data_IF_209554415347
#
_entry.id   IF_209554415347
#
_cell.length_a   1.000
_cell.length_b   1.000
_cell.length_c   1.000
_cell.angle_alpha   90.00
_cell.angle_beta   90.00
_cell.angle_gamma   90.00
#
_symmetry.space_group_name_H-M   'P 1'
#
loop_
_entity.id
_entity.type
_entity.pdbx_description
1 polymer ?
#
# COMPACT_ATOMS: atom_id res chain seq x y z
N UNK A 1 -0.26 -13.69 -13.16
CA UNK A 1 0.43 -13.51 -12.37
C UNK A 1 -0.49 -12.22 -12.92
N UNK A 2 -0.15 -10.90 -11.44
CA UNK A 2 -1.15 -9.81 -11.67
C UNK A 2 -0.41 -8.73 -10.94
N UNK A 3 -0.24 -7.65 -11.86
CA UNK A 3 -0.06 -6.47 -10.77
C UNK A 3 -1.24 -5.32 -10.14
N UNK A 4 -0.88 -5.36 -9.34
CA UNK A 4 -1.80 -4.73 -8.07
C UNK A 4 -1.63 -3.28 -8.22
N UNK A 5 -2.43 -2.46 -8.13
CA UNK A 5 -1.88 -1.26 -7.66
C UNK A 5 -3.25 -0.66 -7.44
N UNK A 6 -2.79 -0.20 -5.85
CA UNK A 6 -3.43 0.36 -4.96
C UNK A 6 -3.53 2.19 -4.24
N UNK A 7 -4.45 2.48 -4.81
CA UNK A 7 -5.06 3.85 -4.61
C UNK A 7 -5.54 4.33 -3.74
N UNK A 8 -5.22 5.78 -2.93
CA UNK A 8 -5.58 5.97 -1.28
C UNK A 8 -5.68 7.43 -1.73
N UNK A 9 -6.85 8.07 -1.52
CA UNK A 9 -6.98 9.49 -1.77
C UNK A 9 -5.64 10.78 -0.93
N UNK A 10 -4.83 9.79 0.09
CA UNK A 10 -4.17 10.86 0.76
C UNK A 10 -2.85 10.48 0.56
N UNK A 11 -2.28 9.32 -0.48
CA UNK A 11 -1.01 9.11 -0.80
C UNK A 11 -0.78 8.72 -2.03
N UNK A 12 0.22 8.46 -2.66
CA UNK A 12 0.84 8.30 -3.60
C UNK A 12 0.12 6.68 -4.10
N UNK A 13 -0.35 6.57 -5.46
CA UNK A 13 -0.25 5.16 -5.63
C UNK A 13 0.47 4.18 -5.58
N UNK A 14 0.58 3.13 -5.16
CA UNK A 14 1.71 2.03 -4.37
C UNK A 14 1.17 0.57 -6.06
N UNK A 15 2.17 0.67 -6.42
CA UNK A 15 2.54 -0.67 -7.24
C UNK A 15 2.74 -2.19 -7.01
N UNK A 16 2.01 -2.88 -6.81
CA UNK A 16 2.49 -4.69 -5.96
C UNK A 16 2.54 -5.70 -6.76
N UNK A 17 2.94 -6.77 -7.15
CA UNK A 17 2.86 -8.08 -7.83
C UNK A 17 1.74 -8.90 -7.10
N UNK A 18 0.90 -10.02 -7.47
CA UNK A 18 0.38 -11.23 -6.79
C UNK A 18 1.00 -12.12 -7.91
N UNK A 19 1.41 -13.45 -7.46
CA UNK A 19 1.49 -14.57 -8.24
C UNK A 19 -0.08 -15.28 -8.19
N UNK A 20 -0.68 -15.14 -7.48
CA UNK A 20 -1.82 -16.25 -7.03
C UNK A 20 -3.23 -15.42 -5.97
N UNK A 21 -4.66 -15.97 -6.26
CA UNK A 21 -5.45 -15.75 -5.35
C UNK A 21 -4.90 -15.75 -3.85
N UNK A 22 -4.27 -16.47 -3.31
CA UNK A 22 -3.55 -16.52 -2.00
C UNK A 22 -3.37 -15.52 -1.70
N UNK A 23 -2.11 -14.56 -2.50
CA UNK A 23 -1.23 -13.40 -2.28
C UNK A 23 -2.40 -12.28 -2.48
N UNK A 24 -3.15 -12.63 -3.43
CA UNK A 24 -4.16 -11.28 -3.38
C UNK A 24 -5.32 -11.10 -2.26
N UNK A 25 -5.92 -12.54 -1.54
CA UNK A 25 -6.28 -12.56 -0.63
C UNK A 25 -5.84 -11.56 0.60
N UNK A 26 -3.79 -11.90 0.71
CA UNK A 26 -3.58 -11.48 1.72
C UNK A 26 -3.48 -10.04 1.18
N UNK A 27 -3.14 -9.49 0.41
CA UNK A 27 -2.76 -8.20 -0.27
C UNK A 27 -4.28 -7.67 0.66
N UNK A 28 -5.40 -7.65 0.01
CA UNK A 28 -7.24 -7.05 0.77
C UNK A 28 -6.52 -7.27 2.06
N UNK A 29 -6.62 -8.27 2.88
CA UNK A 29 -7.40 -8.48 4.06
C UNK A 29 -6.05 -7.59 4.35
N UNK A 30 -4.87 -7.49 4.43
CA UNK A 30 -3.71 -6.66 4.76
C UNK A 30 -4.56 -4.70 4.65
N UNK A 31 -5.07 -4.37 3.58
CA UNK A 31 -5.44 -3.44 3.40
C UNK A 31 -6.60 -2.53 4.40
N UNK A 32 -7.69 -3.50 4.59
CA UNK A 32 -8.26 -3.44 5.63
C UNK A 32 -8.03 -3.20 6.90
N UNK A 33 -7.05 -3.55 7.20
CA UNK A 33 -6.36 -3.87 8.57
C UNK A 33 -5.60 -2.81 8.57
N UNK A 34 -4.42 -2.00 7.75
CA UNK A 34 -4.28 -1.06 7.73
C UNK A 34 -4.93 0.33 8.02
N UNK A 35 -6.01 0.10 7.45
CA UNK A 35 -7.44 1.22 7.36
C UNK A 35 -7.68 1.10 8.94
N UNK A 36 -7.36 0.42 9.84
CA UNK A 36 -8.08 -0.02 11.14
C UNK A 36 -9.39 -0.77 10.91
N UNK A 37 -9.62 -0.95 9.49
CA UNK A 37 -10.89 -1.69 9.65
C UNK A 37 -10.85 -2.84 9.74
N UNK A 38 -12.23 -3.83 10.19
CA UNK A 38 -12.53 -5.05 9.92
C UNK A 38 -12.25 -5.42 8.88
N UNK A 39 -11.28 -6.47 8.59
CA UNK A 39 -11.40 -7.21 7.40
C UNK A 39 -12.31 -7.55 6.90
N UNK A 40 -12.84 -8.37 5.38
CA UNK A 40 -13.78 -9.16 5.06
C UNK A 40 -12.65 -10.87 5.14
N UNK A 41 -13.38 -11.67 5.66
CA UNK A 41 -12.97 -13.00 5.67
C UNK A 41 -14.13 -14.36 5.21
N UNK A 42 -13.02 -15.34 4.97
CA UNK A 42 -13.74 -16.52 4.25
C UNK A 42 -14.38 -16.43 3.41
N UNK A 43 -15.56 -16.86 3.35
CA UNK A 43 -16.00 -17.03 1.87
C UNK A 43 -16.19 -16.03 0.66
N UNK A 44 -16.70 -14.74 1.60
CA UNK A 44 -16.99 -13.32 1.49
C UNK A 44 -15.63 -13.19 0.70
N UNK A 45 -14.45 -13.15 1.02
CA UNK A 45 -13.39 -12.55 0.70
C UNK A 45 -12.27 -13.20 -0.63
N UNK A 46 -12.96 -14.71 -0.13
CA UNK A 46 -12.71 -15.56 -1.91
C UNK A 46 -13.94 -15.16 -2.93
N UNK A 47 -14.91 -14.75 -2.57
CA UNK A 47 -15.95 -14.59 -3.64
C UNK A 47 -15.45 -12.91 -4.52
N UNK A 48 -14.72 -12.56 -3.15
CA UNK A 48 -14.23 -11.34 -4.10
C UNK A 48 -13.43 -10.75 -4.65
N UNK A 49 -12.44 -11.71 -4.73
CA UNK A 49 -10.80 -12.35 -5.40
C UNK A 49 -11.25 -12.85 -6.38
N UNK A 50 -12.23 -13.93 -6.21
CA UNK A 50 -12.66 -14.33 -7.50
C UNK A 50 -13.32 -13.73 -8.90
N UNK A 51 -14.18 -13.05 -8.18
CA UNK A 51 -14.60 -11.68 -9.16
C UNK A 51 -13.88 -10.75 -9.63
N UNK A 52 -13.23 -10.32 -8.74
CA UNK A 52 -11.90 -8.87 -9.10
C UNK A 52 -10.82 -9.54 -10.32
N UNK A 53 -10.62 -10.59 -9.91
CA UNK A 53 -9.63 -11.99 -11.22
C UNK A 53 -10.42 -11.84 -12.08
N UNK A 54 -11.78 -12.46 -12.64
CA UNK A 54 -12.48 -12.75 -13.37
C UNK A 54 -13.33 -11.71 -14.16
N UNK A 55 -12.88 -10.64 -13.28
CA UNK A 55 -13.38 -9.18 -14.05
C UNK A 55 -11.44 -8.47 -14.99
N UNK A 56 -10.45 -8.67 -14.53
CA UNK A 56 -9.43 -9.35 -14.99
C UNK A 56 -8.92 -9.73 -16.05
N UNK A 57 -8.97 -11.14 -15.94
CA UNK A 57 -9.46 -12.01 -17.25
C UNK A 57 -9.86 -11.62 -18.76
N UNK A 58 -11.55 -10.89 -18.16
CA UNK A 58 -12.05 -9.96 -18.95
C UNK A 58 -12.13 -9.33 -19.88
N UNK A 59 -11.82 -8.39 -19.26
CA UNK A 59 -11.77 -6.87 -19.34
C UNK A 59 -10.13 -6.34 -19.54
N UNK A 60 -9.27 -6.87 -18.81
CA UNK A 60 -7.46 -6.89 -18.70
C UNK A 60 -7.48 -6.29 -17.75
N UNK A 61 -8.39 -5.51 -17.19
CA UNK A 61 -8.57 -4.54 -15.61
C UNK A 61 -9.58 -5.32 -14.83
N UNK A 62 -9.29 -5.43 -13.64
CA UNK A 62 -10.07 -5.65 -12.44
C UNK A 62 -10.27 -4.32 -11.30
N UNK A 63 -11.62 -4.40 -10.85
CA UNK A 63 -11.52 -3.03 -9.72
C UNK A 63 -12.40 -3.39 -8.33
N UNK A 64 -11.44 -3.14 -7.22
CA UNK A 64 -12.04 -3.66 -6.05
C UNK A 64 -12.08 -2.40 -5.36
N UNK A 65 -13.09 -1.71 -4.34
CA UNK A 65 -12.51 -1.09 -3.51
C UNK A 65 -13.04 -2.01 -1.87
N UNK A 66 -12.16 -1.26 -1.52
CA UNK A 66 -11.71 -1.48 0.03
C UNK A 66 -11.80 -1.14 0.68
N UNK A 67 -12.78 -0.67 1.31
CA UNK A 67 -13.12 0.53 2.03
C UNK A 67 -12.48 1.88 1.72
N UNK A 68 -11.58 2.75 1.86
CA UNK A 68 -10.99 3.99 1.49
C UNK A 68 -9.80 3.96 0.13
N UNK A 69 -9.30 2.74 -0.09
CA UNK A 69 -8.74 1.91 -0.77
C UNK A 69 -8.95 1.74 -2.26
N UNK A 70 -8.99 1.73 -3.08
CA UNK A 70 -8.91 1.57 -4.71
C UNK A 70 -8.48 0.10 -5.19
N UNK A 71 -8.36 -0.62 -5.03
CA UNK A 71 -7.50 -2.00 -5.80
C UNK A 71 -7.25 -2.08 -7.22
N UNK A 72 -6.56 -1.69 -7.72
CA UNK A 72 -6.96 -2.27 -9.58
C UNK A 72 -5.95 -3.63 -9.73
N UNK A 73 -6.25 -4.54 -10.22
CA UNK A 73 -5.68 -5.44 -10.68
C UNK A 73 -5.54 -5.79 -12.44
N UNK A 74 -4.43 -5.64 -12.94
CA UNK A 74 -4.15 -5.89 -14.74
C UNK A 74 -3.73 -6.99 -14.09
N UNK A 75 -3.41 -7.71 -15.71
CA UNK A 75 -2.27 -9.10 -16.16
C UNK A 75 -1.06 -8.99 -16.01
N UNK A 76 -0.29 -9.03 -15.60
CA UNK A 76 1.35 -8.84 -15.45
C UNK A 76 1.70 -8.86 -17.32
N UNK A 77 2.27 -8.17 -18.14
CA UNK A 77 2.65 -8.03 -18.99
C UNK A 77 4.52 -8.56 -19.37
N UNK A 78 4.67 -9.39 -19.45
CA UNK A 78 6.08 -9.77 -19.30
C UNK A 78 6.97 -10.24 -18.19
N UNK A 79 8.40 -11.10 -18.08
CA UNK A 79 8.85 -11.29 -17.10
C UNK A 79 9.53 -9.94 -16.59
N UNK A 80 9.42 -9.72 -15.12
CA UNK A 80 10.40 -8.99 -14.75
C UNK A 80 10.89 -9.63 -13.52
N UNK A 81 11.67 -10.16 -13.69
CA UNK A 81 12.89 -11.02 -12.87
C UNK A 81 12.35 -12.02 -12.17
N UNK A 82 13.79 -12.73 -12.46
CA UNK A 82 13.63 -14.30 -12.07
C UNK A 82 13.43 -14.10 -10.27
N UNK A 83 12.69 -14.79 -9.42
CA UNK A 83 12.47 -15.06 -8.10
C UNK A 83 12.71 -16.40 -8.00
N UNK A 84 13.94 -17.01 -7.48
CA UNK A 84 14.24 -18.39 -7.14
C UNK A 84 15.59 -18.90 -7.82
N UNK A 85 16.68 -19.82 -7.28
CA UNK A 85 17.54 -20.40 -7.56
C UNK A 85 16.83 -21.75 -8.61
N UNK A 86 15.99 -21.90 -9.12
CA UNK A 86 15.65 -22.93 -9.77
C UNK A 86 15.23 -22.32 -11.29
N UNK A 87 16.22 -22.90 -11.50
CA UNK A 87 16.57 -22.26 -13.15
C UNK A 87 16.23 -23.07 -14.37
N UNK A 88 15.54 -24.02 -14.03
CA UNK A 88 15.09 -25.13 -14.74
C UNK A 88 13.55 -25.02 -15.73
N UNK A 89 12.87 -24.20 -15.60
CA UNK A 89 11.40 -24.25 -15.82
C UNK A 89 10.82 -22.89 -16.46
N UNK A 90 11.79 -22.02 -16.78
CA UNK A 90 10.99 -21.00 -17.75
C UNK A 90 12.55 -20.70 -18.65
N UNK A 91 11.07 -20.02 -19.84
CA UNK A 91 12.18 -19.39 -21.23
C UNK A 91 13.27 -18.87 -21.18
N UNK A 92 14.45 -19.42 -22.00
CA UNK A 92 15.89 -19.77 -21.90
C UNK A 92 16.29 -17.81 -21.98
N UNK A 93 17.77 -17.61 -22.08
CA UNK A 93 18.26 -16.78 -21.88
C UNK A 93 17.82 -15.61 -23.25
N UNK A 94 17.03 -16.53 -24.50
CA UNK A 94 17.35 -16.23 -25.79
C UNK A 94 16.12 -15.18 -25.98
N UNK A 95 15.00 -15.02 -24.71
CA UNK A 95 14.23 -13.55 -24.50
C UNK A 95 14.19 -12.56 -23.47
N UNK A 96 14.97 -12.64 -22.52
CA UNK A 96 14.97 -11.35 -21.35
C UNK A 96 16.22 -10.52 -22.19
N UNK A 97 16.21 -9.16 -22.38
CA UNK A 97 17.43 -8.46 -22.60
C UNK A 97 18.37 -8.21 -21.37
N UNK A 98 17.93 -8.75 -19.93
CA UNK A 98 18.58 -8.33 -18.66
C UNK A 98 17.94 -7.25 -18.09
N UNK A 99 17.08 -6.64 -18.60
CA UNK A 99 16.41 -4.98 -17.91
C UNK A 99 15.36 -5.55 -16.98
N UNK A 100 14.98 -6.71 -16.96
CA UNK A 100 14.20 -7.62 -15.67
C UNK A 100 14.64 -6.92 -14.26
N UNK A 101 13.72 -6.44 -13.67
CA UNK A 101 13.84 -5.84 -12.03
C UNK A 101 12.76 -6.70 -11.22
N UNK A 102 13.61 -7.13 -10.19
CA UNK A 102 12.80 -7.68 -9.19
C UNK A 102 11.11 -7.06 -9.30
N UNK A 103 9.82 -7.57 -9.40
CA UNK A 103 8.57 -6.89 -8.90
C UNK A 103 8.76 -6.88 -7.58
N UNK A 104 8.09 -5.70 -7.08
CA UNK A 104 7.57 -5.42 -5.69
C UNK A 104 6.71 -6.65 -5.20
N UNK A 105 6.80 -7.03 -3.99
CA UNK A 105 6.01 -8.13 -3.52
C UNK A 105 5.65 -7.06 -2.54
N UNK A 106 3.83 -7.39 -2.18
CA UNK A 106 3.03 -7.05 -0.62
C UNK A 106 3.71 -8.01 0.39
N UNK A 107 4.47 -7.24 1.16
CA UNK A 107 4.28 -8.42 2.64
C UNK A 107 4.56 -7.18 3.85
N UNK A 108 4.53 -8.19 5.16
CA UNK A 108 4.22 -7.17 6.37
C UNK A 108 4.73 -6.21 6.41
N UNK A 109 5.88 -5.81 5.90
CA UNK A 109 6.92 -4.71 6.00
C UNK A 109 6.17 -3.63 4.83
N UNK A 110 5.63 -3.76 3.83
CA UNK A 110 4.96 -2.78 3.01
C UNK A 110 3.59 -2.76 3.69
N UNK A 111 2.79 -3.16 4.07
CA UNK A 111 1.92 -2.99 4.94
C UNK A 111 1.86 -2.39 6.14
N UNK A 112 2.88 -2.34 6.60
CA UNK A 112 3.03 -1.27 7.97
C UNK A 112 3.83 0.13 6.93
N UNK A 113 4.50 -0.07 6.01
CA UNK A 113 4.87 1.17 5.41
C UNK A 113 3.75 1.69 4.69
N UNK A 114 2.48 1.22 4.21
CA UNK A 114 1.48 1.95 3.85
C UNK A 114 0.68 2.02 4.88
N UNK A 115 0.85 1.58 5.96
CA UNK A 115 -0.23 1.91 7.55
C UNK A 115 0.49 3.68 7.97
N UNK A 116 1.28 3.80 7.65
CA UNK A 116 2.71 5.03 8.39
C UNK A 116 2.16 6.10 7.30
N UNK A 117 2.01 5.52 6.44
CA UNK A 117 2.12 6.66 5.12
C UNK A 117 0.28 7.18 5.05
N UNK A 118 -0.79 6.38 5.39
CA UNK A 118 -1.88 6.99 5.35
C UNK A 118 -1.93 7.75 6.64
N UNK A 119 -1.74 7.13 8.13
CA UNK A 119 -1.32 8.11 9.02
C UNK A 119 -0.70 8.88 9.33
N UNK A 120 0.49 9.48 8.33
CA UNK A 120 1.37 10.48 8.42
C UNK A 120 0.44 11.47 7.18
N UNK A 121 -0.33 11.23 6.39
CA UNK A 121 -1.05 11.78 5.20
C UNK A 121 -2.46 12.54 6.02
N UNK A 122 -3.27 11.63 6.93
CA UNK A 122 -4.27 11.81 7.64
C UNK A 122 -4.27 13.11 9.04
N UNK A 123 -2.43 12.45 9.49
CA UNK A 123 -1.99 13.79 10.12
C UNK A 123 -2.04 15.18 9.93
N UNK A 124 -1.26 15.02 8.97
CA UNK A 124 -1.20 16.47 7.71
C UNK A 124 -2.35 17.35 7.10
N UNK A 125 -3.24 16.22 7.16
CA UNK A 125 -4.87 16.89 6.50
C UNK A 125 -5.56 17.66 7.63
N UNK A 126 -5.42 16.80 8.54
CA UNK A 126 -5.99 17.49 10.28
C UNK A 126 -5.03 18.57 10.39
N UNK A 127 -3.87 19.07 9.86
CA UNK A 127 -3.41 20.48 10.08
C UNK A 127 -1.43 19.70 11.57
N UNK A 128 -1.92 18.52 11.70
CA UNK A 128 -0.52 18.15 12.43
C UNK A 128 0.51 17.47 11.41
N UNK A 129 1.69 16.79 11.78
CA UNK A 129 2.91 16.89 11.52
C UNK A 129 3.29 15.58 11.31
N UNK A 130 3.07 14.72 10.39
CA UNK A 130 2.99 13.04 9.95
C UNK A 130 4.17 12.72 10.53
N UNK A 131 5.02 13.17 10.03
CA UNK A 131 6.55 12.76 10.11
C UNK A 131 6.97 12.59 11.54
N UNK A 132 6.73 13.86 12.23
CA UNK A 132 6.89 13.97 13.89
C UNK A 132 5.49 13.28 14.64
N UNK A 133 4.38 12.87 14.13
CA UNK A 133 3.65 12.31 14.93
C UNK A 133 2.78 13.22 15.98
N UNK A 134 2.85 14.88 15.10
CA UNK A 134 2.17 15.87 15.81
C UNK A 134 0.87 16.41 15.56
N UNK A 135 0.01 15.84 16.43
CA UNK A 135 -1.55 16.55 15.93
C UNK A 135 -1.44 18.34 16.22
N UNK A 136 -2.45 18.88 15.12
CA UNK A 136 -2.55 20.38 15.33
C UNK A 136 -2.53 21.03 16.58
N UNK A 137 -3.52 20.75 17.72
CA UNK A 137 -3.14 21.17 18.84
C UNK A 137 -1.63 20.67 19.40
N UNK A 138 -0.86 19.74 19.14
CA UNK A 138 0.50 19.77 19.50
C UNK A 138 1.93 20.83 19.05
N UNK A 139 1.20 21.06 17.88
CA UNK A 139 2.36 22.16 16.96
C UNK A 139 2.93 23.44 17.80
N UNK A 140 3.46 24.09 18.10
CA UNK A 140 3.80 25.64 17.93
C UNK A 140 2.84 26.49 18.31
N UNK A 141 1.98 27.08 18.81
CA UNK A 141 0.82 28.05 18.67
C UNK A 141 1.24 29.29 17.73
N UNK A 142 2.42 29.19 18.22
CA UNK A 142 3.54 30.83 17.43
C UNK A 142 4.19 30.68 15.85
N UNK A 143 4.09 29.52 15.33
CA UNK A 143 4.63 29.42 14.08
C UNK A 143 4.16 28.24 13.28
N UNK A 144 3.30 27.28 14.18
CA UNK A 144 2.81 26.37 13.33
C UNK A 144 3.77 25.25 12.83
N UNK A 145 5.07 25.02 13.51
CA UNK A 145 6.23 24.28 13.28
C UNK A 145 5.54 23.16 14.16
N UNK A 146 6.64 21.75 13.79
CA UNK A 146 6.80 20.66 14.35
C UNK A 146 8.11 20.84 15.05
N UNK A 147 8.54 19.13 15.10
CA UNK A 147 10.07 18.80 15.29
C UNK A 147 10.85 18.89 14.65
N UNK A 148 9.92 18.67 13.33
CA UNK A 148 10.74 18.66 11.86
C UNK A 148 11.33 19.84 11.51
N UNK A 149 11.11 20.90 12.28
CA UNK A 149 11.93 22.59 11.86
C UNK A 149 12.99 22.95 12.97
N UNK A 150 13.74 23.30 12.83
CA UNK A 150 14.61 24.52 14.16
C UNK A 150 14.07 25.46 14.11
N UNK A 151 13.43 25.72 15.41
CA UNK A 151 12.19 26.71 16.13
C UNK A 151 12.31 26.51 17.42
N UNK A 152 13.80 26.98 18.01
CA UNK A 152 13.49 26.44 19.54
C UNK A 152 13.30 27.62 20.46
N UNK A 153 13.47 28.40 20.23
CA UNK A 153 12.89 29.87 20.58
C UNK A 153 11.28 29.55 21.15
N UNK A 154 10.17 29.04 20.13
CA UNK A 154 9.52 28.76 19.87
C UNK A 154 8.77 27.81 22.04
N UNK A 155 7.73 28.19 22.43
CA UNK A 155 6.71 28.03 23.30
C UNK A 155 6.01 27.02 23.00
N UNK A 156 6.17 25.14 22.99
CA UNK A 156 5.03 24.83 22.51
C UNK A 156 3.65 24.71 23.76
N UNK A 157 2.32 24.29 23.61
CA UNK A 157 1.75 23.77 24.50
C UNK A 157 2.06 23.24 25.35
N UNK A 158 1.40 22.68 26.55
CA UNK A 158 2.08 21.71 27.48
C UNK A 158 1.02 20.48 26.98
N UNK A 159 1.73 19.04 26.35
CA UNK A 159 0.70 18.17 26.21
C UNK A 159 0.32 17.83 27.61
N UNK A 160 -1.20 18.24 27.65
CA UNK A 160 -2.29 17.79 28.45
C UNK A 160 -2.22 15.84 28.19
N UNK A 161 -1.74 15.54 29.88
CA UNK A 161 -1.24 14.52 29.46
C UNK A 161 -2.96 13.66 30.00
N UNK A 162 -3.48 13.12 28.89
CA UNK A 162 -4.61 12.22 29.38
C UNK A 162 -4.23 10.93 29.45
#
# INVERSE_FOLDING_TARGET
MYDVVIEHPAIEDRNYSAADSSQLRGIIRSLALVQGKPPTEGLALHMDVELLRHACDKTGEGVLKVHDITVTLREAEGCEGHQGEDSVLLGGPEFCDGSCRPRSRFDKQKAFELMNAIDDAELDASGGCGPCGLEAGQMCAGCGKCNCHTHETCVRPASEQS
#
